data_IF_090144567873
#
_entry.id   IF_090144567873
#
_cell.length_a   1.000
_cell.length_b   1.000
_cell.length_c   1.000
_cell.angle_alpha   90.00
_cell.angle_beta   90.00
_cell.angle_gamma   90.00
#
_symmetry.space_group_name_H-M   'P 1'
#
loop_
_entity.id
_entity.type
_entity.pdbx_description
1 polymer ?
#
# COMPACT_ATOMS: atom_id res chain seq x y z
N UNK A 1 -1.34 -24.01 44.45
CA UNK A 1 -1.61 -23.00 44.02
C UNK A 1 -0.50 -22.14 44.11
N UNK A 2 0.08 -21.44 43.42
CA UNK A 2 1.14 -20.71 43.36
C UNK A 2 0.78 -19.82 41.99
N UNK A 3 0.90 -18.19 42.02
CA UNK A 3 0.88 -17.89 41.47
C UNK A 3 1.59 -17.44 40.40
N UNK A 4 1.68 -17.43 38.89
CA UNK A 4 2.72 -17.43 37.83
C UNK A 4 2.57 -16.03 37.63
N UNK A 5 3.19 -15.10 38.06
CA UNK A 5 3.56 -13.38 37.62
C UNK A 5 3.42 -13.65 36.44
N UNK A 6 2.94 -13.09 35.35
CA UNK A 6 3.15 -12.24 33.95
C UNK A 6 3.44 -11.32 34.04
N UNK A 7 4.83 -11.05 33.38
CA UNK A 7 5.38 -9.89 32.97
C UNK A 7 5.43 -9.39 31.53
N UNK A 8 4.26 -8.22 32.15
CA UNK A 8 3.63 -7.36 30.99
C UNK A 8 4.73 -6.60 30.31
N UNK A 9 5.01 -7.28 29.14
CA UNK A 9 6.45 -6.04 28.44
C UNK A 9 5.80 -4.85 27.99
N UNK A 10 6.26 -3.85 28.51
CA UNK A 10 5.76 -2.27 28.05
C UNK A 10 6.33 -2.29 26.71
N UNK A 11 5.51 -1.96 25.76
CA UNK A 11 6.05 -1.60 24.51
C UNK A 11 6.47 0.17 24.60
N UNK A 12 7.82 0.26 24.73
CA UNK A 12 8.32 1.69 24.75
C UNK A 12 7.64 2.39 23.62
N UNK A 13 7.12 3.37 23.44
CA UNK A 13 6.76 4.58 22.27
C UNK A 13 8.28 4.65 21.61
N UNK A 14 7.50 4.75 20.49
CA UNK A 14 9.25 5.24 19.62
C UNK A 14 9.01 6.87 19.55
N UNK A 15 10.32 7.04 19.82
CA UNK A 15 10.23 8.74 19.78
C UNK A 15 10.83 9.06 18.27
N UNK A 16 9.98 10.08 17.69
CA UNK A 16 9.95 10.70 16.25
C UNK A 16 10.87 11.48 15.88
N UNK A 17 11.12 12.55 17.11
CA UNK A 17 11.92 13.49 17.09
C UNK A 17 13.09 13.47 15.56
N UNK A 18 14.27 12.54 15.96
CA UNK A 18 15.19 11.80 15.42
C UNK A 18 15.45 10.82 14.52
N UNK A 19 13.76 10.33 13.86
CA UNK A 19 13.96 9.30 12.93
C UNK A 19 14.88 8.88 11.37
N UNK A 20 15.69 8.78 11.69
CA UNK A 20 16.42 8.43 9.97
C UNK A 20 16.19 8.66 8.99
N UNK A 21 16.67 9.13 8.22
CA UNK A 21 16.26 9.49 6.62
C UNK A 21 15.69 7.61 6.25
N UNK A 22 14.50 7.64 5.98
CA UNK A 22 14.07 5.84 4.89
C UNK A 22 14.80 5.78 3.65
N UNK A 23 15.25 4.86 4.26
CA UNK A 23 15.93 3.72 3.36
C UNK A 23 15.28 3.50 1.99
N UNK A 24 16.29 3.19 0.73
CA UNK A 24 15.78 2.24 -0.53
C UNK A 24 15.03 1.39 0.46
N UNK A 25 13.76 1.28 -0.65
CA UNK A 25 13.12 1.82 -1.80
C UNK A 25 12.39 2.87 -1.74
N UNK A 26 12.27 3.45 -0.02
CA UNK A 26 10.97 4.76 0.11
C UNK A 26 11.83 5.88 0.50
N UNK A 27 13.07 6.08 0.02
CA UNK A 27 13.26 7.42 -0.39
C UNK A 27 12.50 8.45 -0.29
N UNK A 28 11.84 8.38 -1.60
CA UNK A 28 10.68 9.58 -1.76
C UNK A 28 9.54 9.93 -0.73
N UNK A 29 9.08 9.06 -0.04
CA UNK A 29 7.94 8.92 0.46
C UNK A 29 7.27 10.31 1.35
N UNK A 30 8.22 10.79 1.57
CA UNK A 30 7.60 11.66 2.41
C UNK A 30 6.83 13.48 1.20
N UNK A 31 7.74 12.90 0.13
CA UNK A 31 7.45 13.53 -1.54
C UNK A 31 5.88 13.35 -1.76
N UNK A 32 4.96 13.84 -1.89
CA UNK A 32 3.54 13.40 -2.32
C UNK A 32 3.14 14.36 -3.01
N UNK A 33 2.41 14.02 -4.43
CA UNK A 33 1.31 14.77 -5.05
C UNK A 33 0.07 14.22 -4.54
N UNK A 34 -0.88 15.11 -5.42
CA UNK A 34 -2.49 14.80 -4.92
C UNK A 34 -3.21 14.15 -6.60
N UNK A 35 -3.79 13.10 -5.99
CA UNK A 35 -4.63 12.53 -7.52
C UNK A 35 -5.58 12.09 -6.76
N UNK A 36 -6.87 11.84 -7.39
CA UNK A 36 -8.19 10.98 -7.69
C UNK A 36 -8.16 9.36 -7.77
N UNK A 37 -8.20 8.51 -6.85
CA UNK A 37 -8.34 7.51 -7.24
C UNK A 37 -9.49 7.02 -8.49
N UNK A 38 -8.84 6.18 -9.18
CA UNK A 38 -10.28 5.86 -9.97
C UNK A 38 -11.20 5.36 -9.31
N UNK A 39 -12.37 5.06 -10.36
CA UNK A 39 -13.78 4.20 -9.74
C UNK A 39 -13.56 3.02 -10.29
N UNK A 40 -13.06 2.73 -11.66
CA UNK A 40 -12.72 1.95 -12.72
C UNK A 40 -11.34 1.44 -13.05
N UNK A 41 -10.89 0.53 -13.26
CA UNK A 41 -9.51 0.18 -14.24
C UNK A 41 -9.33 1.60 -15.41
N UNK A 42 -10.82 1.49 -16.35
CA UNK A 42 -10.66 2.54 -17.44
C UNK A 42 -10.57 3.81 -16.67
N UNK A 43 -9.44 4.52 -17.00
CA UNK A 43 -8.80 6.23 -16.81
C UNK A 43 -8.20 6.17 -15.36
N UNK A 44 -8.18 5.22 -14.66
CA UNK A 44 -7.14 5.00 -13.17
C UNK A 44 -5.67 5.46 -13.11
N UNK A 45 -5.45 6.52 -11.94
CA UNK A 45 -3.93 7.07 -12.30
C UNK A 45 -3.01 6.27 -12.00
N UNK A 46 -2.00 6.22 -12.71
CA UNK A 46 -0.61 5.58 -13.00
C UNK A 46 -0.18 5.57 -11.76
N UNK A 47 0.59 4.46 -10.98
CA UNK A 47 1.53 4.58 -9.78
C UNK A 47 2.56 4.60 -10.56
N UNK A 48 3.73 5.36 -10.42
CA UNK A 48 5.05 6.11 -10.71
C UNK A 48 5.74 5.00 -9.55
N UNK A 49 6.43 3.89 -10.11
CA UNK A 49 7.81 3.77 -8.95
C UNK A 49 8.36 4.57 -8.76
N UNK A 50 8.48 4.66 -7.62
CA UNK A 50 9.00 5.65 -6.68
C UNK A 50 8.70 6.60 -6.29
N UNK A 51 7.56 7.03 -6.74
CA UNK A 51 6.36 8.23 -7.16
C UNK A 51 5.67 8.20 -5.57
N UNK A 52 5.58 8.62 -4.21
CA UNK A 52 4.20 8.29 -3.88
C UNK A 52 2.80 9.43 -4.30
N UNK A 53 1.99 9.43 -3.84
CA UNK A 53 0.71 9.71 -4.41
C UNK A 53 -0.34 9.51 -2.79
N UNK A 54 -0.80 11.44 -2.42
CA UNK A 54 -1.68 11.04 -1.25
C UNK A 54 -3.11 11.16 -2.52
N UNK A 55 -3.48 10.09 -2.07
CA UNK A 55 -4.89 9.69 -3.25
C UNK A 55 -6.45 9.97 -2.39
N UNK A 56 -7.28 10.93 -2.80
CA UNK A 56 -8.03 11.00 -2.55
C UNK A 56 -9.18 10.00 -3.10
N UNK A 57 -9.41 8.97 -2.23
CA UNK A 57 -10.52 7.56 -2.50
C UNK A 57 -11.75 7.55 -2.53
N UNK A 58 -12.60 7.12 -3.27
CA UNK A 58 -13.87 6.63 -3.53
C UNK A 58 -14.33 6.22 -2.39
N UNK A 59 -16.40 6.46 -2.27
CA UNK A 59 -16.78 5.52 -1.20
C UNK A 59 -16.48 4.26 -1.92
N UNK A 60 -16.67 2.60 -1.45
CA UNK A 60 -16.15 2.07 -2.01
C UNK A 60 -17.14 1.12 -2.71
N UNK A 61 -18.70 2.01 -2.19
CA UNK A 61 -19.09 1.08 -3.73
C UNK A 61 -19.89 1.87 -4.70
N UNK A 62 -18.88 2.39 -4.67
CA UNK A 62 -18.68 3.43 -6.23
C UNK A 62 -17.69 2.49 -6.50
N UNK A 63 -16.71 1.84 -6.47
CA UNK A 63 -15.46 1.29 -6.90
C UNK A 63 -15.96 0.12 -7.74
N UNK A 64 -15.52 0.04 -8.80
CA UNK A 64 -15.98 -1.29 -9.91
C UNK A 64 -14.19 -2.17 -9.86
N UNK A 65 -13.97 -2.89 -8.83
CA UNK A 65 -13.12 -3.85 -8.09
C UNK A 65 -12.64 -4.55 -9.55
N UNK A 66 -11.31 -4.69 -10.13
CA UNK A 66 -11.07 -5.59 -10.70
C UNK A 66 -11.33 -7.11 -10.45
N UNK A 67 -10.98 -7.56 -8.99
CA UNK A 67 -10.95 -8.61 -8.49
C UNK A 67 -11.32 -8.42 -7.62
N UNK A 68 -12.28 -9.40 -6.18
CA UNK A 68 -13.24 -9.34 -5.22
C UNK A 68 -11.84 -8.95 -3.86
N UNK A 69 -12.24 -7.78 -3.44
CA UNK A 69 -11.71 -7.08 -2.37
C UNK A 69 -11.57 -8.46 -1.01
N UNK A 70 -12.12 -9.21 -1.25
CA UNK A 70 -12.76 -10.00 0.18
C UNK A 70 -13.11 -9.44 1.39
N UNK A 71 -12.97 -9.80 2.87
CA UNK A 71 -13.90 -9.56 3.68
C UNK A 71 -13.60 -8.05 4.19
N UNK A 72 -15.18 -7.26 3.76
CA UNK A 72 -14.64 -6.18 4.21
C UNK A 72 -13.95 -4.99 3.57
N UNK A 73 -13.67 -5.69 2.24
CA UNK A 73 -13.04 -4.76 1.49
C UNK A 73 -14.05 -3.82 0.78
N UNK A 74 -15.52 -4.00 0.78
CA UNK A 74 -16.37 -2.80 0.22
C UNK A 74 -17.05 -2.21 1.29
N UNK A 75 -16.76 -1.90 2.11
CA UNK A 75 -17.19 -0.99 3.12
C UNK A 75 -15.99 0.22 2.95
N UNK A 76 -16.57 1.27 3.53
CA UNK A 76 -15.47 2.62 3.85
C UNK A 76 -15.13 3.11 2.45
N UNK A 77 -13.74 3.49 2.02
CA UNK A 77 -13.70 3.88 0.96
C UNK A 77 -12.28 2.88 0.26
N UNK A 78 -12.32 3.41 -1.09
CA UNK A 78 -11.36 2.21 -2.27
C UNK A 78 -10.82 3.37 -3.33
N UNK A 79 -10.29 2.51 -4.38
CA UNK A 79 -9.57 3.14 -5.60
C UNK A 79 -9.12 2.04 -6.55
N UNK A 80 -9.02 2.83 -7.36
CA UNK A 80 -8.23 1.94 -8.32
C UNK A 80 -6.95 2.80 -8.84
N UNK A 81 -5.82 2.28 -9.22
CA UNK A 81 -4.73 2.41 -9.77
C UNK A 81 -4.03 1.39 -11.17
N UNK A 82 -3.06 2.34 -12.00
CA UNK A 82 -2.57 1.06 -12.71
C UNK A 82 -1.20 1.06 -12.10
N UNK A 83 -0.44 0.47 -12.51
CA UNK A 83 1.18 0.45 -12.48
C UNK A 83 1.41 -0.66 -13.42
N UNK A 84 2.61 0.00 -14.31
CA UNK A 84 3.41 -0.85 -15.16
C UNK A 84 4.96 -1.24 -14.76
N UNK A 85 5.42 -2.57 -14.90
CA UNK A 85 6.37 -2.40 -15.06
C UNK A 85 7.09 -3.15 -16.05
N UNK A 86 8.36 -2.92 -16.30
CA UNK A 86 9.00 -3.26 -17.87
C UNK A 86 9.72 -4.48 -17.92
N UNK A 87 9.95 -4.79 -16.86
CA UNK A 87 10.98 -6.47 -16.59
C UNK A 87 10.01 -6.68 -15.21
N UNK A 88 10.52 -8.43 -15.06
CA UNK A 88 9.85 -9.18 -13.73
C UNK A 88 10.67 -8.04 -12.61
N UNK A 89 9.71 -8.35 -11.51
CA UNK A 89 10.29 -7.09 -9.94
C UNK A 89 9.51 -7.23 -9.34
N UNK A 90 9.83 -7.56 -8.09
CA UNK A 90 9.33 -7.00 -6.64
C UNK A 90 9.03 -6.47 -6.21
N UNK A 91 7.51 -5.80 -6.29
CA UNK A 91 7.11 -4.58 -5.85
C UNK A 91 6.26 -4.48 -4.43
N UNK A 92 6.86 -3.55 -3.76
CA UNK A 92 6.14 -3.32 -2.60
C UNK A 92 4.87 -2.17 -2.81
N UNK A 93 4.00 -2.45 -2.42
CA UNK A 93 2.60 -1.45 -1.85
C UNK A 93 2.63 -0.68 -0.97
N UNK A 94 3.69 0.12 -0.97
CA UNK A 94 3.26 1.30 0.75
C UNK A 94 2.08 1.95 0.99
N UNK A 95 1.03 1.96 1.79
CA UNK A 95 0.22 2.93 2.26
C UNK A 95 0.65 3.39 3.83
N UNK A 96 -0.10 4.79 3.58
CA UNK A 96 -0.03 5.50 4.92
C UNK A 96 -0.95 5.02 6.38
N UNK A 97 -2.19 4.45 5.38
CA UNK A 97 -3.49 3.86 6.16
C UNK A 97 -3.84 2.77 6.12
N UNK A 98 -4.45 2.24 6.85
CA UNK A 98 -5.08 1.19 6.91
C UNK A 98 -6.33 0.40 6.52
N UNK A 99 -5.67 -0.15 5.08
CA UNK A 99 -6.69 -0.48 3.51
C UNK A 99 -5.75 -2.14 3.28
N UNK A 100 -6.80 -2.80 2.56
CA UNK A 100 -6.31 -3.93 1.72
C UNK A 100 -5.87 -3.56 0.33
N UNK A 101 -5.08 -3.84 -0.19
CA UNK A 101 -4.13 -4.00 -1.02
C UNK A 101 -4.37 -5.58 -1.83
N UNK A 102 -4.54 -5.60 -3.19
CA UNK A 102 -4.44 -6.39 -4.45
C UNK A 102 -4.28 -5.77 -5.55
N UNK A 103 -3.32 -6.65 -6.31
CA UNK A 103 -2.68 -6.34 -7.90
C UNK A 103 -3.12 -7.52 -8.44
N UNK A 104 -3.89 -7.04 -9.97
CA UNK A 104 -4.29 -7.82 -10.12
C UNK A 104 -3.45 -8.03 -11.75
N UNK A 105 -3.22 -9.05 -12.70
CA UNK A 105 -2.75 -8.92 -13.60
C UNK A 105 -3.79 -9.85 -14.66
N UNK A 106 -4.26 -8.79 -16.13
CA UNK A 106 -5.30 -9.38 -16.60
C UNK A 106 -6.32 -9.57 -15.89
N UNK A 107 -6.89 -11.00 -15.63
CA UNK A 107 -7.57 -11.19 -14.81
C UNK A 107 -7.70 -11.83 -13.50
N UNK A 108 -6.06 -12.08 -13.11
CA UNK A 108 -5.57 -12.74 -12.14
C UNK A 108 -5.43 -11.95 -11.25
N UNK A 109 -6.14 -12.42 -9.50
CA UNK A 109 -5.84 -11.51 -8.59
C UNK A 109 -4.24 -12.00 -7.91
N UNK A 110 -3.26 -11.36 -7.95
CA UNK A 110 -1.80 -11.94 -7.97
C UNK A 110 -1.57 -12.05 -5.73
N UNK A 111 -0.94 -13.37 -5.84
CA UNK A 111 -1.02 -13.36 -3.77
C UNK A 111 0.40 -12.71 -3.68
N UNK A 112 -0.11 -12.14 -2.54
CA UNK A 112 1.29 -11.36 -2.21
C UNK A 112 2.05 -12.22 -1.33
N UNK A 113 3.12 -11.86 -1.26
CA UNK A 113 4.48 -12.72 -1.34
C UNK A 113 5.13 -12.09 -0.14
N UNK A 114 4.79 -11.22 0.70
CA UNK A 114 5.32 -10.78 1.86
C UNK A 114 4.06 -9.25 2.49
N UNK A 115 3.97 -9.17 3.33
CA UNK A 115 3.24 -7.93 3.81
C UNK A 115 4.34 -7.56 5.62
N UNK A 116 3.89 -6.07 5.78
CA UNK A 116 4.51 -6.01 6.85
C UNK A 116 4.30 -4.52 7.29
N UNK A 117 4.56 -3.84 8.47
CA UNK A 117 5.16 -2.34 8.68
C UNK A 117 5.74 -1.54 8.03
N UNK A 118 5.89 -0.32 7.82
CA UNK A 118 6.91 0.66 7.57
C UNK A 118 7.72 0.85 8.56
N UNK A 119 9.28 1.42 8.49
CA UNK A 119 10.01 1.39 9.39
C UNK A 119 8.98 2.34 10.50
N UNK A 120 9.53 2.56 11.68
CA UNK A 120 9.20 3.00 12.72
C UNK A 120 9.11 4.49 12.38
N UNK A 121 8.11 5.37 12.23
CA UNK A 121 8.73 7.04 12.13
C UNK A 121 8.49 7.67 10.85
N UNK A 122 7.94 6.81 10.34
CA UNK A 122 7.68 6.92 8.64
C UNK A 122 6.37 7.23 8.06
N UNK A 123 5.57 7.31 9.19
CA UNK A 123 3.71 7.20 8.62
C UNK A 123 3.26 6.29 7.49
N UNK A 124 4.29 4.85 7.32
CA UNK A 124 4.14 3.99 6.65
C UNK A 124 3.15 3.06 7.26
N UNK A 125 1.98 2.94 7.00
CA UNK A 125 1.31 2.08 8.10
C UNK A 125 1.53 0.41 7.51
N UNK A 126 1.36 0.39 6.29
CA UNK A 126 1.19 -1.08 5.84
C UNK A 126 2.44 -1.00 4.64
N UNK A 127 2.90 -2.09 4.44
CA UNK A 127 3.66 -2.60 2.82
C UNK A 127 3.20 -3.77 2.41
N UNK A 128 2.95 -3.98 1.49
CA UNK A 128 2.57 -5.66 0.81
C UNK A 128 3.38 -5.37 -0.29
N UNK A 129 4.39 -6.78 -0.35
CA UNK A 129 4.89 -7.46 -1.36
C UNK A 129 4.15 -8.14 -2.37
N UNK A 130 4.24 -8.06 -3.98
CA UNK A 130 4.59 -8.84 -4.69
C UNK A 130 5.36 -9.07 -5.58
N UNK A 131 5.51 -10.46 -7.03
CA UNK A 131 6.13 -10.67 -7.75
C UNK A 131 5.77 -10.19 -8.45
N UNK A 132 5.82 -9.19 -9.33
CA UNK A 132 5.19 -8.92 -10.86
C UNK A 132 5.85 -9.26 -12.28
N UNK A 133 5.02 -9.79 -12.79
CA UNK A 133 5.87 -9.78 -14.43
C UNK A 133 5.69 -8.86 -14.90
N UNK A 134 6.59 -7.92 -16.50
CA UNK A 134 6.38 -7.34 -17.09
C UNK A 134 4.87 -7.53 -17.63
N UNK A 135 4.54 -6.11 -17.63
CA UNK A 135 3.23 -5.25 -17.87
C UNK A 135 2.66 -4.23 -17.38
N UNK A 136 1.57 -4.00 -17.68
CA UNK A 136 0.59 -3.35 -17.01
C UNK A 136 -0.48 -4.26 -15.93
N UNK A 137 -0.39 -3.84 -14.46
CA UNK A 137 -1.62 -4.49 -13.25
C UNK A 137 -2.39 -3.11 -13.23
N UNK A 138 -3.10 -3.98 -12.49
CA UNK A 138 -4.38 -2.72 -11.51
C UNK A 138 -4.09 -3.03 -10.30
N UNK A 139 -3.94 -1.91 -9.75
CA UNK A 139 -3.57 -1.54 -7.68
C UNK A 139 -4.87 -1.57 -7.50
N UNK A 140 -5.46 -2.17 -6.32
CA UNK A 140 -6.84 -1.98 -6.15
C UNK A 140 -6.43 -1.48 -4.44
N UNK A 141 -7.20 -0.03 -3.72
CA UNK A 141 -7.13 0.03 -2.73
C UNK A 141 -8.64 -0.14 -1.63
N UNK A 142 -8.65 -0.98 -1.04
CA UNK A 142 -9.88 -1.46 -0.30
C UNK A 142 -10.16 -0.97 1.37
N UNK A 143 -11.37 -1.18 1.82
CA UNK A 143 -11.64 -0.93 2.98
C UNK A 143 -10.82 -0.04 3.73
N UNK A 144 -10.52 0.67 2.86
CA UNK A 144 -9.90 2.12 3.94
C UNK A 144 -10.88 3.19 4.40
N UNK A 145 -10.77 3.51 6.04
CA UNK A 145 -11.48 3.94 6.67
C UNK A 145 -11.40 5.38 6.53
N UNK A 146 -10.15 5.93 5.92
CA UNK A 146 -9.88 7.65 5.71
C UNK A 146 -10.11 7.52 4.26
N UNK A 147 -10.99 8.92 3.67
CA UNK A 147 -10.73 9.01 2.43
C UNK A 147 -9.59 9.37 1.52
N UNK A 148 -8.64 10.00 2.42
CA UNK A 148 -7.39 10.76 2.00
C UNK A 148 -6.14 8.88 2.45
N UNK A 149 -5.50 8.48 1.11
CA UNK A 149 -4.54 7.88 2.12
C UNK A 149 -2.94 8.01 0.66
N UNK A 150 -1.56 8.11 1.45
CA UNK A 150 -0.74 7.87 0.90
C UNK A 150 -0.63 6.65 0.47
N UNK A 151 -0.16 6.37 -0.76
CA UNK A 151 0.10 5.33 -1.45
C UNK A 151 1.39 5.61 -2.70
N UNK A 152 2.50 4.03 -2.78
CA UNK A 152 3.32 4.61 -3.34
C UNK A 152 3.85 2.99 -3.51
N UNK A 153 4.48 3.02 -5.32
CA UNK A 153 4.59 1.60 -5.86
C UNK A 153 5.91 1.85 -5.64
N UNK A 154 7.20 0.59 -5.15
CA UNK A 154 8.03 0.44 -5.13
C UNK A 154 9.00 -0.52 -5.05
N UNK A 155 10.01 -0.63 -6.64
CA UNK A 155 10.82 -1.54 -6.76
C UNK A 155 11.61 -1.73 -5.68
N UNK A 156 12.02 -3.48 -4.86
CA UNK A 156 12.43 -4.05 -4.04
C UNK A 156 14.33 -3.59 -4.36
N UNK A 157 14.78 -3.50 -5.71
CA UNK A 157 15.95 -3.27 -6.06
C UNK A 157 16.05 -1.67 -6.72
N UNK A 158 15.24 -0.62 -6.35
CA UNK A 158 15.03 0.79 -6.83
C UNK A 158 17.00 1.26 -6.02
N UNK A 159 17.31 1.44 -7.12
CA UNK A 159 19.01 2.27 -6.60
C UNK A 159 20.06 1.46 -6.47
N UNK A 160 20.20 0.07 -6.49
CA UNK A 160 20.56 -0.88 -6.26
C UNK A 160 21.81 -0.68 -6.81
#
# INVERSE_FOLDING_TARGET
MGPLLMLAAASGAVDCAAAPPLAEPWTSWTQSWTAMAGTQQSGAPPLLLGKPVTAMLNPADYVHFAADPGKDGKQGFGGIFTLSVKQAARVGIALSGRAWVDVVSGTEKLTSVDHGHGPDCSEMRKIVWFDLPPGRHIVQVAGAKAREIRIMAADANANR
#
